data_IF_716068153286
#
_entry.id   IF_716068153286
#
_cell.length_a   1.000
_cell.length_b   1.000
_cell.length_c   1.000
_cell.angle_alpha   90.00
_cell.angle_beta   90.00
_cell.angle_gamma   90.00
#
_symmetry.space_group_name_H-M   'P 1'
#
loop_
_entity.id
_entity.type
_entity.pdbx_description
1 polymer ?
#
# COMPACT_ATOMS: atom_id res chain seq x y z
N UNK A 1 17.01 11.32 0.02
CA UNK A 1 16.08 11.45 -1.10
C UNK A 1 16.23 10.15 -2.40
N UNK A 2 15.33 9.42 -2.29
CA UNK A 2 15.88 8.13 -3.63
C UNK A 2 14.66 8.68 -4.42
N UNK A 3 15.12 8.63 -6.08
CA UNK A 3 14.14 8.96 -7.20
C UNK A 3 14.62 8.11 -8.37
N UNK A 4 15.10 6.80 -8.02
CA UNK A 4 15.86 6.01 -9.28
C UNK A 4 14.81 5.12 -9.66
N UNK A 5 14.12 5.22 -11.14
CA UNK A 5 13.40 3.72 -11.51
C UNK A 5 14.47 2.74 -11.31
N UNK A 6 12.99 1.57 -11.09
CA UNK A 6 13.72 0.08 -11.35
C UNK A 6 13.17 -0.84 -12.12
N UNK A 7 13.53 -1.41 -12.96
CA UNK A 7 13.27 -2.54 -13.69
C UNK A 7 14.10 -3.81 -13.43
N UNK A 8 13.09 -4.79 -12.68
CA UNK A 8 13.92 -5.86 -12.44
C UNK A 8 12.87 -7.26 -13.44
N UNK A 9 13.81 -8.16 -13.89
CA UNK A 9 13.35 -9.31 -14.64
C UNK A 9 12.96 -10.70 -13.75
N UNK A 10 12.69 -11.44 -13.47
CA UNK A 10 12.54 -12.61 -12.50
C UNK A 10 11.94 -13.24 -12.74
N UNK A 11 11.42 -13.48 -14.16
CA UNK A 11 10.29 -14.60 -14.84
C UNK A 11 10.79 -16.09 -14.36
N UNK A 12 12.41 -16.31 -14.31
CA UNK A 12 13.06 -17.42 -13.69
C UNK A 12 13.27 -17.77 -12.51
N UNK A 13 12.98 -16.30 -11.54
CA UNK A 13 13.81 -16.23 -10.30
C UNK A 13 12.79 -17.28 -9.13
N UNK A 14 13.62 -18.42 -8.66
CA UNK A 14 13.11 -19.38 -7.86
C UNK A 14 13.25 -18.81 -6.26
N UNK A 15 13.47 -17.71 -5.81
CA UNK A 15 13.14 -16.44 -4.92
C UNK A 15 12.99 -15.44 -4.99
N UNK A 16 12.51 -14.59 -4.50
CA UNK A 16 12.40 -13.01 -4.40
C UNK A 16 13.14 -12.28 -5.67
N UNK A 17 12.61 -11.88 -6.86
CA UNK A 17 13.15 -10.05 -7.47
C UNK A 17 13.99 -9.69 -7.06
N UNK A 18 13.10 -8.85 -6.22
CA UNK A 18 13.73 -8.11 -5.21
C UNK A 18 12.97 -8.45 -3.65
N UNK A 19 14.50 -8.93 -2.91
CA UNK A 19 14.03 -9.42 -2.12
C UNK A 19 14.39 -8.72 -0.81
N UNK A 20 14.73 -7.44 -0.88
CA UNK A 20 14.50 -6.65 0.12
C UNK A 20 15.17 -5.14 -0.81
N UNK A 21 14.15 -4.46 -0.29
CA UNK A 21 14.86 -2.37 -0.24
C UNK A 21 14.30 -2.01 1.18
N UNK A 22 15.37 -1.08 1.37
CA UNK A 22 15.32 -0.03 2.81
C UNK A 22 16.06 1.23 2.37
N UNK A 23 14.81 2.60 2.46
CA UNK A 23 15.60 3.67 1.66
C UNK A 23 15.06 3.75 3.24
N UNK A 24 16.57 4.98 3.55
CA UNK A 24 16.61 5.77 4.61
C UNK A 24 15.94 6.93 4.89
N UNK A 25 15.71 7.54 3.48
CA UNK A 25 15.16 9.05 3.31
C UNK A 25 13.66 8.61 2.55
N UNK A 26 13.27 9.16 2.04
CA UNK A 26 12.23 9.82 0.83
C UNK A 26 12.18 8.64 -0.19
N UNK A 27 11.19 8.02 -0.81
CA UNK A 27 10.69 6.96 -2.34
C UNK A 27 10.33 8.18 -2.78
N UNK A 28 10.71 9.10 -3.84
CA UNK A 28 10.00 10.11 -4.49
C UNK A 28 9.77 10.36 -5.96
N UNK A 29 8.86 10.18 -6.65
CA UNK A 29 8.43 10.24 -8.20
C UNK A 29 9.04 9.37 -8.77
N UNK A 30 8.94 7.68 -8.41
CA UNK A 30 9.88 6.36 -9.00
C UNK A 30 8.52 5.78 -9.23
N UNK A 31 9.17 5.02 -10.69
CA UNK A 31 8.27 3.91 -10.98
C UNK A 31 9.11 2.65 -10.66
N UNK A 32 8.98 1.69 -9.94
CA UNK A 32 8.96 0.23 -10.12
C UNK A 32 8.39 -0.98 -10.50
N UNK A 33 9.06 -1.60 -11.53
CA UNK A 33 8.69 -2.32 -11.99
C UNK A 33 9.05 -3.49 -11.92
N UNK A 34 8.66 -4.68 -11.25
CA UNK A 34 9.28 -5.73 -10.63
C UNK A 34 8.58 -7.25 -11.42
N UNK A 35 8.81 -7.65 -12.25
CA UNK A 35 8.80 -8.97 -12.53
C UNK A 35 9.11 -10.46 -12.01
N UNK A 36 8.26 -11.06 -10.73
CA UNK A 36 8.95 -12.00 -9.93
C UNK A 36 8.16 -11.63 -8.47
N UNK A 37 8.33 -11.76 -7.31
CA UNK A 37 8.15 -11.69 -5.88
C UNK A 37 9.02 -10.54 -5.25
N UNK A 38 8.12 -10.04 -4.82
CA UNK A 38 9.35 -8.82 -3.85
C UNK A 38 9.10 -9.03 -2.12
N UNK A 39 10.01 -9.29 -1.36
CA UNK A 39 10.18 -9.57 -0.27
C UNK A 39 9.63 -8.73 0.70
N UNK A 40 10.81 -7.46 0.61
CA UNK A 40 10.44 -6.62 1.82
C UNK A 40 10.54 -5.02 1.41
N UNK A 41 9.79 -3.91 1.52
CA UNK A 41 10.23 -3.11 1.15
C UNK A 41 9.64 -1.97 2.60
N UNK A 42 11.32 -1.19 2.61
CA UNK A 42 10.59 -0.37 4.22
C UNK A 42 11.45 1.54 3.53
N UNK A 43 10.46 2.26 3.38
CA UNK A 43 10.80 3.57 3.46
C UNK A 43 10.74 3.86 4.60
N UNK A 44 11.80 4.65 5.40
CA UNK A 44 11.65 5.19 6.62
C UNK A 44 11.21 6.74 7.04
N UNK A 45 11.09 7.77 5.87
CA UNK A 45 10.34 8.50 5.66
C UNK A 45 9.29 8.27 4.69
N UNK A 46 8.90 9.17 3.77
CA UNK A 46 7.75 9.20 2.78
C UNK A 46 7.88 8.41 1.70
N UNK A 47 7.18 7.85 1.36
CA UNK A 47 6.77 7.37 -0.64
C UNK A 47 5.79 8.39 -0.74
N UNK A 48 6.46 9.22 -1.60
CA UNK A 48 5.67 10.08 -2.81
C UNK A 48 5.46 9.97 -4.21
N UNK A 49 4.27 9.83 -4.46
CA UNK A 49 3.65 10.19 -5.58
C UNK A 49 4.80 8.77 -6.49
N UNK A 50 4.66 7.87 -6.20
CA UNK A 50 6.09 6.71 -6.49
C UNK A 50 4.83 5.34 -6.45
N UNK A 51 5.05 5.16 -7.29
CA UNK A 51 4.57 3.39 -8.08
C UNK A 51 5.00 2.40 -7.79
N UNK A 52 5.29 1.11 -6.45
CA UNK A 52 5.65 0.07 -6.74
C UNK A 52 4.86 -0.81 -7.10
N UNK A 53 4.86 -2.04 -8.22
CA UNK A 53 4.66 -2.77 -8.92
C UNK A 53 5.34 -4.06 -8.65
N UNK A 54 4.59 -5.18 -8.84
CA UNK A 54 5.08 -6.78 -8.64
C UNK A 54 3.99 -7.58 -9.81
N UNK A 55 4.45 -7.96 -10.40
CA UNK A 55 3.69 -9.19 -10.92
C UNK A 55 3.46 -10.76 -10.45
N UNK A 56 4.23 -10.32 -9.36
CA UNK A 56 3.47 -11.45 -8.03
C UNK A 56 3.74 -11.11 -6.76
N UNK A 57 3.65 -11.58 -5.64
CA UNK A 57 3.73 -11.39 -4.65
C UNK A 57 3.89 -10.29 -3.76
N UNK A 58 4.00 -9.05 -3.03
CA UNK A 58 4.83 -8.16 -2.35
C UNK A 58 4.53 -9.14 -0.20
N UNK A 59 5.95 -9.31 0.07
CA UNK A 59 5.57 -9.50 1.39
C UNK A 59 5.35 -7.91 2.17
N UNK A 60 6.63 -7.49 3.31
CA UNK A 60 5.92 -6.56 4.43
C UNK A 60 6.60 -5.18 3.54
N UNK A 61 5.38 -4.04 3.63
CA UNK A 61 5.72 -2.58 3.18
C UNK A 61 5.96 -2.22 4.33
N UNK A 62 6.73 -1.50 5.12
CA UNK A 62 6.74 -0.11 5.99
C UNK A 62 7.45 0.87 5.41
N UNK A 63 6.29 2.19 6.25
CA UNK A 63 6.88 3.35 5.34
C UNK A 63 6.42 4.22 6.62
N UNK A 64 7.39 5.24 6.91
CA UNK A 64 7.08 6.34 7.60
C UNK A 64 6.14 7.03 7.33
N UNK A 65 5.72 7.74 6.25
CA UNK A 65 4.07 7.68 5.64
C UNK A 65 3.93 7.49 3.70
N UNK A 66 3.20 7.51 3.64
CA UNK A 66 2.70 7.73 1.98
C UNK A 66 1.60 8.57 1.45
N UNK A 67 2.25 9.26 0.35
CA UNK A 67 1.31 10.62 0.01
C UNK A 67 1.63 9.78 -1.92
N UNK A 68 -0.04 9.91 -2.42
CA UNK A 68 0.01 10.17 -4.05
C UNK A 68 0.65 9.01 -4.28
N UNK A 69 0.99 7.48 -3.17
CA UNK A 69 1.78 6.60 -3.57
C UNK A 69 0.82 5.41 -3.86
N UNK A 70 1.29 4.25 -4.96
CA UNK A 70 0.50 3.29 -5.28
C UNK A 70 1.29 1.73 -5.20
N UNK A 71 0.86 0.91 -4.41
CA UNK A 71 1.48 -0.95 -3.86
C UNK A 71 0.85 -1.52 -5.07
N UNK A 72 1.35 -1.96 -6.05
CA UNK A 72 0.40 -3.28 -6.65
C UNK A 72 0.91 -4.67 -7.00
N UNK A 73 0.16 -5.66 -6.24
CA UNK A 73 0.95 -6.99 -6.73
C UNK A 73 -0.10 -7.76 -7.69
N UNK A 74 0.58 -8.63 -7.86
CA UNK A 74 -0.41 -9.33 -9.01
C UNK A 74 -1.32 -8.37 -10.09
N UNK A 75 -0.86 -6.91 -10.16
CA UNK A 75 -2.12 -6.40 -10.78
C UNK A 75 -1.72 -6.00 -12.15
N UNK A 76 -2.37 -6.63 -13.40
CA UNK A 76 -2.03 -5.78 -15.00
C UNK A 76 -1.59 -4.49 -14.94
N UNK A 77 -0.50 -4.22 -15.69
CA UNK A 77 0.32 -3.39 -15.93
C UNK A 77 -0.81 -2.21 -16.53
N UNK A 78 -1.78 -2.34 -17.37
CA UNK A 78 -3.14 -1.61 -17.65
C UNK A 78 -3.64 -0.78 -16.30
N UNK A 79 -3.88 -1.51 -15.00
CA UNK A 79 -4.41 -0.93 -13.92
C UNK A 79 -3.23 -0.05 -13.37
N UNK A 80 -3.74 1.47 -13.36
CA UNK A 80 -2.63 2.73 -13.34
C UNK A 80 -2.73 2.90 -11.47
N UNK A 81 -3.67 2.92 -10.70
CA UNK A 81 -3.42 3.46 -9.31
C UNK A 81 -3.94 2.79 -8.39
N UNK A 82 -4.97 1.83 -8.65
CA UNK A 82 -5.78 0.82 -8.23
C UNK A 82 -6.62 -0.45 -8.85
N UNK A 83 -7.25 -1.17 -8.46
CA UNK A 83 -8.03 -1.87 -9.33
C UNK A 83 -9.14 -1.11 -9.49
N UNK A 84 -9.84 -1.35 -10.93
CA UNK A 84 -11.32 -1.01 -10.89
C UNK A 84 -11.95 -2.08 -11.25
N UNK A 85 -11.85 -2.79 -11.45
CA UNK A 85 -12.76 -4.37 -11.55
C UNK A 85 -11.64 -5.79 -11.28
N UNK A 86 -12.18 -6.72 -10.60
CA UNK A 86 -11.95 -7.69 -10.79
C UNK A 86 -10.95 -8.55 -11.87
N UNK A 87 -10.85 -8.33 -12.73
CA UNK A 87 -10.29 -8.54 -14.32
C UNK A 87 -8.74 -7.58 -14.24
N UNK A 88 -8.63 -6.42 -13.00
CA UNK A 88 -7.71 -5.66 -13.14
C UNK A 88 -6.38 -6.69 -12.23
N UNK A 89 -6.60 -7.88 -11.61
CA UNK A 89 -6.03 -8.29 -11.00
C UNK A 89 -5.60 -9.97 -11.89
N UNK A 90 -4.38 -9.60 -12.71
CA UNK A 90 -3.79 -10.71 -13.18
C UNK A 90 -2.87 -12.11 -12.83
N UNK A 91 -2.79 -11.61 -11.19
CA UNK A 91 -2.11 -12.99 -10.55
C UNK A 91 -2.71 -13.32 -9.70
N UNK A 92 -4.22 -13.97 -9.53
CA UNK A 92 -5.11 -13.75 -8.73
C UNK A 92 -5.05 -15.07 -7.34
N UNK A 93 -3.40 -15.42 -7.61
CA UNK A 93 -2.85 -15.74 -6.20
C UNK A 93 -1.55 -14.98 -5.72
N UNK A 94 -1.46 -13.58 -6.05
CA UNK A 94 -0.34 -12.72 -5.40
C UNK A 94 -1.29 -12.23 -4.32
N UNK A 95 -0.05 -11.60 -3.32
CA UNK A 95 -0.67 -11.84 -1.94
C UNK A 95 0.28 -10.10 -1.42
N UNK A 96 0.06 -9.28 -0.72
CA UNK A 96 0.37 -8.30 -0.09
C UNK A 96 0.49 -8.84 1.45
N UNK A 97 1.77 -9.48 2.33
CA UNK A 97 1.51 -9.81 3.31
C UNK A 97 1.05 -8.83 4.70
N UNK A 98 1.44 -7.98 4.41
CA UNK A 98 1.37 -6.72 5.48
C UNK A 98 1.98 -5.57 4.78
N UNK A 99 0.95 -4.01 5.05
CA UNK A 99 0.98 -2.94 4.78
C UNK A 99 1.18 -2.11 6.37
N UNK A 100 2.42 -1.55 6.31
CA UNK A 100 2.30 -0.02 7.72
C UNK A 100 2.77 0.81 7.59
N UNK A 101 2.21 1.96 7.76
CA UNK A 101 2.56 3.46 8.05
C UNK A 101 2.82 3.75 9.80
N UNK A 102 4.31 3.99 9.64
CA UNK A 102 4.81 3.92 10.86
C UNK A 102 4.51 4.97 12.05
N UNK A 103 4.62 6.26 10.92
CA UNK A 103 4.99 7.59 10.96
C UNK A 103 6.25 8.36 10.97
N UNK A 104 6.22 9.25 10.95
CA UNK A 104 7.84 10.05 10.75
C UNK A 104 8.50 10.02 11.69
N UNK A 105 9.81 10.03 11.97
CA UNK A 105 10.27 10.69 13.29
C UNK A 105 11.07 11.81 13.13
N UNK A 106 10.71 12.44 13.22
CA UNK A 106 11.09 14.09 13.50
C UNK A 106 12.40 14.51 14.36
N UNK A 107 13.43 15.45 14.01
CA UNK A 107 13.86 15.79 14.79
C UNK A 107 13.36 16.66 16.25
N UNK A 108 14.20 16.82 17.22
CA UNK A 108 13.76 17.33 18.55
C UNK A 108 13.41 18.46 18.13
N UNK A 109 12.21 19.16 18.56
CA UNK A 109 11.74 20.22 18.49
C UNK A 109 10.73 20.47 17.02
N UNK A 110 10.95 19.51 15.98
CA UNK A 110 9.78 19.64 14.82
C UNK A 110 8.72 18.57 15.36
N UNK A 111 7.50 19.30 14.49
CA UNK A 111 6.31 18.68 14.83
C UNK A 111 6.18 17.93 13.50
N UNK A 112 6.20 16.61 13.31
CA UNK A 112 5.31 16.21 12.25
C UNK A 112 4.25 16.65 11.89
N UNK A 113 4.57 16.31 10.43
CA UNK A 113 3.03 16.88 10.05
C UNK A 113 2.01 16.02 10.25
N UNK A 114 0.78 16.39 10.34
CA UNK A 114 -0.19 15.84 10.68
C UNK A 114 -0.99 14.62 10.13
N UNK A 115 -0.83 14.48 8.55
CA UNK A 115 -0.90 13.01 8.02
C UNK A 115 0.12 12.54 7.55
N UNK A 116 -0.13 11.05 7.61
CA UNK A 116 0.87 10.05 7.24
C UNK A 116 0.38 9.04 6.05
N UNK A 117 -0.82 9.11 5.86
CA UNK A 117 -1.56 8.46 4.85
C UNK A 117 -2.37 8.76 3.48
N UNK A 118 -2.14 9.79 2.48
CA UNK A 118 -3.18 10.33 1.45
C UNK A 118 -3.01 10.02 0.64
N UNK A 119 -4.38 9.98 -0.33
CA UNK A 119 -4.07 9.79 -1.95
C UNK A 119 -3.30 8.30 -2.10
N UNK A 120 -3.02 7.49 -1.13
CA UNK A 120 -2.10 6.46 -1.79
C UNK A 120 -3.02 5.19 -1.76
N UNK A 121 -2.44 4.20 -2.25
CA UNK A 121 -3.17 2.86 -2.69
C UNK A 121 -2.55 1.51 -2.95
N UNK A 122 -3.29 0.22 -2.10
CA UNK A 122 -2.76 -1.01 -2.14
C UNK A 122 -3.60 -1.25 -2.88
N UNK A 123 -3.03 -2.33 -3.88
CA UNK A 123 -3.92 -3.31 -4.83
C UNK A 123 -3.67 -4.61 -5.18
N UNK A 124 -4.34 -5.73 -4.96
CA UNK A 124 -3.66 -7.01 -5.11
C UNK A 124 -4.63 -8.08 -4.30
N UNK A 125 -4.73 -9.00 -4.95
CA UNK A 125 -5.83 -10.40 -4.83
C UNK A 125 -6.41 -10.82 -3.46
N UNK A 126 -4.92 -10.87 -2.70
CA UNK A 126 -5.11 -11.04 -1.27
C UNK A 126 -4.11 -10.16 -0.86
N UNK A 127 -4.66 -9.45 0.40
CA UNK A 127 -4.02 -8.40 1.44
C UNK A 127 -3.94 -9.02 2.71
N UNK A 128 -3.06 -8.89 3.38
CA UNK A 128 -2.82 -9.19 4.90
C UNK A 128 -3.19 -8.18 5.92
N UNK A 129 -2.21 -8.38 6.76
CA UNK A 129 -2.83 -6.88 7.61
C UNK A 129 -1.99 -5.71 7.61
N UNK A 130 -3.26 -4.57 7.14
CA UNK A 130 -2.96 -3.21 7.04
C UNK A 130 -2.89 -2.64 8.21
N UNK A 131 -1.92 -1.52 8.59
CA UNK A 131 -1.55 -0.53 9.63
C UNK A 131 -1.86 1.00 9.53
N UNK A 132 -2.96 1.78 9.63
CA UNK A 132 -2.55 2.89 8.86
C UNK A 132 -2.68 3.85 10.02
N UNK A 133 -1.77 5.07 10.45
CA UNK A 133 -1.67 5.89 11.07
C UNK A 133 -1.88 7.59 10.58
N UNK A 134 -2.88 8.00 11.21
CA UNK A 134 -3.04 9.53 10.88
C UNK A 134 -3.72 9.62 9.66
N UNK A 135 -4.39 9.12 9.12
CA UNK A 135 -5.35 9.06 7.76
C UNK A 135 -5.79 10.21 7.18
N UNK A 136 -5.81 10.89 6.20
CA UNK A 136 -6.22 12.02 6.25
C UNK A 136 -7.13 11.80 5.15
N UNK A 137 -8.75 11.22 5.77
CA UNK A 137 -9.66 10.82 5.43
C UNK A 137 -10.44 11.78 4.35
N UNK A 138 -10.28 13.43 4.37
CA UNK A 138 -10.77 14.15 3.89
C UNK A 138 -9.85 14.22 2.92
N UNK A 139 -9.80 13.27 1.42
CA UNK A 139 -8.58 13.22 0.58
C UNK A 139 -9.74 14.04 -0.70
N UNK A 140 -10.19 15.24 -0.66
CA UNK A 140 -11.09 16.32 -1.48
C UNK A 140 -11.49 15.74 -2.02
N UNK A 141 -12.93 14.37 -1.76
CA UNK A 141 -13.68 13.77 -2.42
C UNK A 141 -13.15 12.13 -3.36
N UNK A 142 -11.58 12.32 -3.42
CA UNK A 142 -10.95 11.20 -4.00
C UNK A 142 -10.89 10.30 -3.17
N UNK A 143 -11.77 9.23 -4.04
CA UNK A 143 -11.18 7.33 -3.69
C UNK A 143 -9.92 7.41 -2.91
N UNK A 144 -9.45 6.61 -2.21
CA UNK A 144 -8.26 6.20 -1.85
C UNK A 144 -8.37 4.94 -1.50
N UNK A 145 -7.18 3.95 -1.05
CA UNK A 145 -6.82 2.66 0.30
C UNK A 145 -6.64 1.44 -0.21
N UNK A 146 -7.79 0.46 -0.13
CA UNK A 146 -7.60 -0.99 0.24
C UNK A 146 -8.33 -1.54 -0.93
N UNK A 147 -7.58 -1.82 -2.09
CA UNK A 147 -8.44 -2.54 -2.80
C UNK A 147 -8.18 -4.30 -3.02
N UNK A 148 -9.06 -5.31 -3.48
CA UNK A 148 -8.96 -6.46 -3.07
C UNK A 148 -9.85 -6.63 -4.28
N UNK A 149 -9.26 -7.70 -4.70
CA UNK A 149 -10.25 -8.33 -5.53
C UNK A 149 -11.39 -9.43 -4.81
N UNK A 150 -12.76 -9.55 -5.34
CA UNK A 150 -13.58 -10.34 -4.37
C UNK A 150 -13.14 -11.63 -5.20
N UNK A 151 -12.98 -12.47 -3.95
CA UNK A 151 -13.29 -13.95 -3.80
C UNK A 151 -14.37 -14.66 -3.22
N UNK A 152 -15.25 -15.66 -3.52
CA UNK A 152 -16.10 -15.99 -2.63
C UNK A 152 -15.01 -16.87 -1.61
N UNK A 153 -15.13 -16.66 -0.34
CA UNK A 153 -15.80 -16.17 0.56
C UNK A 153 -15.51 -14.73 0.92
N UNK A 154 -14.95 -14.11 0.05
CA UNK A 154 -14.88 -12.59 1.01
C UNK A 154 -13.68 -12.22 2.06
N UNK A 155 -12.54 -13.21 2.11
CA UNK A 155 -11.57 -13.03 2.91
C UNK A 155 -10.18 -12.29 2.56
N UNK A 156 -10.46 -11.47 1.09
CA UNK A 156 -9.37 -11.14 0.66
C UNK A 156 -8.46 -10.47 1.39
N UNK A 157 -9.01 -9.33 2.02
CA UNK A 157 -8.55 -8.87 3.18
C UNK A 157 -8.58 -8.85 4.74
N UNK A 158 -7.70 -9.36 5.40
CA UNK A 158 -7.50 -10.20 6.66
C UNK A 158 -7.36 -8.81 7.56
N UNK A 159 -7.09 -7.71 7.56
CA UNK A 159 -7.67 -6.82 8.84
C UNK A 159 -6.87 -5.62 8.02
N UNK A 160 -7.88 -4.61 8.62
CA UNK A 160 -7.56 -3.06 8.31
C UNK A 160 -7.63 -2.54 9.72
N UNK A 161 -6.52 -1.51 9.91
CA UNK A 161 -6.75 -0.77 11.67
C UNK A 161 -6.50 0.48 11.46
N UNK A 162 -6.80 1.03 11.47
CA UNK A 162 -6.27 3.07 11.70
C UNK A 162 -6.46 3.26 13.61
N UNK A 163 -5.81 4.66 13.14
CA UNK A 163 -5.55 5.58 15.06
C UNK A 163 -4.88 6.71 14.23
N UNK A 164 -5.81 7.63 14.56
CA UNK A 164 -4.86 8.95 15.01
C UNK A 164 -4.47 9.60 15.91
N UNK A 165 -2.73 10.13 16.04
CA UNK A 165 -2.40 10.54 16.92
C UNK A 165 -2.69 11.34 17.94
N UNK A 166 -3.07 12.73 17.08
CA UNK A 166 -3.75 13.90 17.51
C UNK A 166 -5.39 13.78 17.92
N UNK A 167 -6.27 12.95 17.59
CA UNK A 167 -7.40 12.36 17.54
C UNK A 167 -7.61 10.86 18.08
N UNK A 168 -7.11 10.45 19.38
CA UNK A 168 -7.34 9.85 20.17
C UNK A 168 -8.81 9.11 20.04
N UNK A 169 -10.07 9.75 19.50
CA UNK A 169 -11.08 8.87 19.22
C UNK A 169 -11.06 8.42 17.97
N UNK A 170 -10.63 9.06 17.00
CA UNK A 170 -10.55 8.66 15.29
C UNK A 170 -9.51 7.38 15.07
N UNK A 171 -10.02 6.32 15.65
CA UNK A 171 -9.21 5.03 15.47
C UNK A 171 -10.42 4.20 15.11
N UNK A 172 -10.40 3.25 14.49
CA UNK A 172 -11.12 1.62 14.26
C UNK A 172 -10.12 0.38 13.93
N UNK A 173 -10.87 -0.36 13.82
CA UNK A 173 -10.66 -1.81 12.99
C UNK A 173 -11.56 -2.25 12.04
N UNK A 174 -11.39 -2.89 10.65
CA UNK A 174 -12.05 -3.60 10.03
C UNK A 174 -11.69 -5.02 9.87
N UNK A 175 -12.67 -6.02 9.98
CA UNK A 175 -12.66 -7.26 9.68
C UNK A 175 -13.62 -7.64 8.72
N UNK A 176 -14.03 -7.56 7.60
CA UNK A 176 -14.75 -8.42 6.34
C UNK A 176 -16.10 -7.89 6.82
N UNK A 177 -16.47 -6.71 7.63
CA UNK A 177 -17.78 -5.87 7.20
C UNK A 177 -17.55 -4.47 6.84
N UNK A 178 -18.58 -4.13 5.84
CA UNK A 178 -18.54 -2.83 5.18
C UNK A 178 -18.39 -1.96 6.13
N UNK A 179 -17.19 -0.56 5.76
CA UNK A 179 -16.16 -0.01 6.37
C UNK A 179 -17.19 1.70 6.60
N UNK A 180 -17.96 2.34 7.30
CA UNK A 180 -18.72 2.95 7.09
C UNK A 180 -18.04 4.83 7.39
N UNK A 181 -17.36 4.63 6.59
CA UNK A 181 -16.06 6.31 6.39
C UNK A 181 -16.17 6.46 5.33
N UNK A 182 -16.80 7.53 4.96
CA UNK A 182 -16.89 8.22 3.48
C UNK A 182 -15.48 7.81 2.79
N UNK A 183 -14.32 8.21 3.01
CA UNK A 183 -13.47 8.45 1.87
C UNK A 183 -12.45 7.49 2.09
N UNK A 184 -12.23 6.54 2.84
CA UNK A 184 -11.17 5.17 3.16
C UNK A 184 -11.69 4.48 2.67
N UNK A 185 -11.50 4.21 1.11
CA UNK A 185 -12.32 2.49 0.46
C UNK A 185 -11.15 1.23 1.09
N UNK A 186 -12.24 0.46 1.45
CA UNK A 186 -11.51 -0.64 1.85
C UNK A 186 -13.05 -1.50 0.85
N UNK A 187 -12.67 -1.65 -0.69
CA UNK A 187 -13.66 -2.81 -0.71
C UNK A 187 -12.91 -3.69 -1.55
N UNK A 188 -13.83 -4.73 -1.78
CA UNK A 188 -13.63 -5.94 -2.92
C UNK A 188 -14.18 -5.75 -3.90
N UNK A 189 -13.57 -5.68 -5.06
CA UNK A 189 -13.90 -5.65 -6.48
C UNK A 189 -14.42 -7.06 -6.89
N UNK A 190 -16.10 -6.80 -7.45
CA UNK A 190 -16.70 -7.80 -8.01
C UNK A 190 -15.77 -8.01 -9.49
#
# INVERSE_FOLDING_TARGET
NFQADLKLDGTRATKATLASAIIAGDLDGVAWDIAGVMGKLIVRRTARNSTVRSTGSMGSITLGAADGSDFLAGMKASAVRHGQSADDFQDTSAGIKSFKIAGLKMPKGQAPPRWFFSDSNLSCAWIGAVSLLNVKFDNLGTGFGIWARDTTPGNEIKSVKWADTQDKGAKGRWLGLALTTPDLKVEQLL
#
